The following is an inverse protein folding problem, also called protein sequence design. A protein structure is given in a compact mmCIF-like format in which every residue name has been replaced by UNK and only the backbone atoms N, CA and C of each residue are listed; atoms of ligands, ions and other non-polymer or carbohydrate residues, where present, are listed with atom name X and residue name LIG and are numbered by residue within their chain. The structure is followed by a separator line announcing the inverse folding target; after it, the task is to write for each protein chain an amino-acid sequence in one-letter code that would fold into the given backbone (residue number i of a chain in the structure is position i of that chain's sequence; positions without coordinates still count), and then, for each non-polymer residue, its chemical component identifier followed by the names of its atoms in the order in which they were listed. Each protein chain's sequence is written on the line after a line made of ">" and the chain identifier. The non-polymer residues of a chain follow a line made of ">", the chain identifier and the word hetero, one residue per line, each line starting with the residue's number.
data_IF_818141020612
#
_entry.id   IF_818141020612
#
_cell.length_a   1.000
_cell.length_b   1.000
_cell.length_c   1.000
_cell.angle_alpha   90.00
_cell.angle_beta   90.00
_cell.angle_gamma   90.00
#
_symmetry.space_group_name_H-M   'P 1'
#
loop_
_entity.id
_entity.type
_entity.pdbx_description
1 polymer ?
#
# COMPACT_ATOMS: atom_id res chain seq x y z
N UNK A 1 -7.60 7.23 14.25
CA UNK A 1 -6.68 5.78 13.19
C UNK A 1 -5.75 5.99 13.27
N UNK A 2 -4.41 5.31 14.06
CA UNK A 2 -2.97 6.34 14.50
C UNK A 2 -2.46 5.13 13.52
N UNK A 3 -1.53 6.03 12.42
CA UNK A 3 -0.38 4.90 11.93
C UNK A 3 0.65 4.94 12.74
N UNK A 4 1.03 3.71 12.96
CA UNK A 4 2.08 3.22 13.86
C UNK A 4 3.10 5.03 14.25
N UNK A 5 3.16 4.68 15.56
CA UNK A 5 3.89 5.69 16.41
C UNK A 5 5.06 6.28 15.86
N UNK A 6 5.68 5.55 14.87
CA UNK A 6 6.96 5.81 14.07
C UNK A 6 6.79 7.40 13.09
N UNK A 7 7.83 7.76 12.61
CA UNK A 7 8.12 8.74 11.80
C UNK A 7 7.11 9.79 12.00
N UNK A 8 7.17 10.89 11.08
CA UNK A 8 6.58 12.18 10.78
C UNK A 8 5.02 12.05 10.97
N UNK A 9 4.09 12.58 11.67
CA UNK A 9 2.72 12.97 11.71
C UNK A 9 1.87 13.11 9.87
N UNK A 10 2.89 14.40 9.69
CA UNK A 10 2.13 14.81 8.32
C UNK A 10 3.09 13.43 7.15
N UNK A 11 3.88 13.20 7.19
CA UNK A 11 4.17 11.83 6.16
C UNK A 11 3.59 10.79 6.38
N UNK A 12 2.80 10.81 7.21
CA UNK A 12 1.82 9.11 7.80
C UNK A 12 0.16 9.41 6.91
N UNK A 13 -0.22 10.95 7.59
CA UNK A 13 -1.13 11.24 6.78
C UNK A 13 -1.25 11.55 5.30
N UNK A 14 -0.11 11.65 4.37
CA UNK A 14 0.41 11.88 2.89
C UNK A 14 0.30 10.75 2.62
N UNK A 15 1.23 9.71 3.08
CA UNK A 15 1.14 8.02 2.51
C UNK A 15 -0.08 7.27 2.46
N UNK A 16 -1.23 7.65 3.66
CA UNK A 16 -2.37 7.06 4.16
C UNK A 16 -3.32 7.67 2.59
N UNK A 17 -3.56 9.30 2.61
CA UNK A 17 -4.27 9.72 1.33
C UNK A 17 -3.84 9.19 -0.15
N UNK A 18 -2.42 9.02 -0.14
CA UNK A 18 -2.17 8.20 -1.20
C UNK A 18 -2.70 7.27 -1.70
N UNK A 19 -2.35 6.18 -0.52
CA UNK A 19 -2.47 4.74 -0.78
C UNK A 19 -4.32 4.56 -0.86
N UNK A 20 -5.25 5.21 -0.31
CA UNK A 20 -6.40 4.93 -0.73
C UNK A 20 -7.02 5.75 -1.98
N UNK A 21 -5.53 6.88 -2.58
CA UNK A 21 -6.23 6.98 -4.07
C UNK A 21 -5.52 5.97 -4.86
N UNK A 22 -4.54 5.71 -4.99
CA UNK A 22 -4.10 4.26 -5.44
C UNK A 22 -5.42 2.84 -5.41
N UNK A 23 -5.74 3.12 -3.99
CA UNK A 23 -6.79 1.52 -4.02
C UNK A 23 -8.13 2.24 -5.07
N UNK A 24 -8.08 3.58 -5.10
CA UNK A 24 -9.53 3.87 -6.13
C UNK A 24 -9.32 3.72 -7.45
N UNK A 25 -7.61 4.27 -8.03
CA UNK A 25 -7.23 4.47 -9.25
C UNK A 25 -6.73 3.15 -9.99
N UNK A 26 -6.21 2.19 -9.14
CA UNK A 26 -5.05 1.04 -9.54
C UNK A 26 -6.06 0.12 -9.37
N UNK A 27 -5.91 -1.12 -10.26
CA UNK A 27 -6.87 -2.54 -10.39
C UNK A 27 -5.71 -3.10 -9.43
N UNK A 28 -4.79 -3.38 -8.95
CA UNK A 28 -3.64 -4.59 -8.65
C UNK A 28 -3.69 -4.26 -7.35
N UNK A 29 -4.01 -2.82 -6.63
CA UNK A 29 -3.44 -2.08 -5.50
C UNK A 29 -4.93 -2.40 -4.73
N UNK A 30 -6.17 -3.11 -5.64
CA UNK A 30 -7.42 -2.74 -5.51
C UNK A 30 -7.67 -4.37 -5.21
N UNK A 31 -7.28 -4.88 -6.42
CA UNK A 31 -7.00 -6.88 -6.00
C UNK A 31 -6.41 -7.19 -4.45
N UNK A 32 -5.34 -6.49 -4.51
CA UNK A 32 -4.57 -6.44 -3.41
C UNK A 32 -5.66 -6.39 -1.80
N UNK A 33 -5.96 -5.49 -1.79
CA UNK A 33 -7.73 -5.09 -0.35
C UNK A 33 -8.11 -5.77 -0.45
N UNK A 34 -8.61 -6.25 -1.53
CA UNK A 34 -9.93 -7.31 -1.81
C UNK A 34 -9.16 -8.59 -1.16
N UNK A 35 -8.56 -8.79 -1.72
CA UNK A 35 -7.36 -10.19 -1.29
C UNK A 35 -7.48 -10.42 0.34
N UNK A 36 -7.00 -9.02 0.87
CA UNK A 36 -6.49 -9.42 2.20
C UNK A 36 -7.57 -9.07 2.92
N UNK A 37 -8.88 -8.51 2.65
CA UNK A 37 -10.18 -8.45 3.44
C UNK A 37 -11.26 -9.36 3.27
N UNK A 38 -11.40 -10.33 1.88
CA UNK A 38 -11.58 -11.91 2.13
C UNK A 38 -11.20 -12.65 2.19
N UNK A 39 -9.75 -13.12 1.54
CA UNK A 39 -8.81 -14.22 1.92
C UNK A 39 -8.26 -14.13 3.35
N UNK A 40 -7.73 -12.99 3.22
CA UNK A 40 -7.16 -13.15 4.72
C UNK A 40 -8.12 -12.69 6.34
N UNK A 41 -9.26 -12.03 5.96
CA UNK A 41 -9.93 -11.88 6.55
C UNK A 41 -9.48 -10.67 7.48
N UNK A 42 -8.65 -9.93 6.95
CA UNK A 42 -8.71 -8.49 7.74
C UNK A 42 -9.25 -7.63 7.49
N UNK A 43 -9.74 -6.60 8.58
CA UNK A 43 -10.73 -5.57 8.40
C UNK A 43 -10.26 -4.63 7.37
N UNK A 44 -10.95 -3.79 7.22
CA UNK A 44 -10.80 -2.95 5.55
C UNK A 44 -9.25 -1.68 6.43
N UNK A 45 -9.49 -1.51 7.35
CA UNK A 45 -8.85 -0.52 7.61
C UNK A 45 -7.42 -0.60 7.97
N UNK A 46 -7.07 -1.99 8.81
CA UNK A 46 -6.23 -2.92 9.04
C UNK A 46 -5.62 -3.24 6.91
N UNK A 47 -5.85 -3.58 6.79
CA UNK A 47 -5.96 -4.05 5.30
C UNK A 47 -5.34 -3.02 4.34
N UNK A 48 -5.89 -1.88 4.83
CA UNK A 48 -4.95 -0.20 4.76
C UNK A 48 -4.00 0.08 4.97
N UNK A 49 -4.13 -0.19 6.34
CA UNK A 49 -2.43 0.22 6.62
C UNK A 49 -1.07 -1.10 6.30
N UNK A 50 -1.46 -1.82 6.19
CA UNK A 50 -0.46 -3.32 5.59
C UNK A 50 -0.26 -2.63 3.93
N UNK A 51 -1.10 -1.79 3.48
CA UNK A 51 -0.93 -1.61 1.84
C UNK A 51 -0.15 -0.19 2.28
N UNK A 52 -0.39 0.89 3.15
CA UNK A 52 0.54 1.78 3.48
C UNK A 52 1.93 1.73 3.68
N UNK A 53 2.51 0.23 4.32
CA UNK A 53 3.81 -0.13 4.63
C UNK A 53 4.55 -0.29 3.28
N UNK A 54 3.45 -1.28 2.62
CA UNK A 54 3.71 -1.52 1.26
C UNK A 54 4.12 -0.62 0.31
N UNK A 55 3.40 0.23 -0.37
CA UNK A 55 3.41 1.35 -0.73
C UNK A 55 4.72 2.40 -0.40
N UNK A 56 4.96 2.86 0.63
CA UNK A 56 6.26 3.04 0.70
C UNK A 56 7.59 2.35 0.95
N UNK A 57 7.41 1.33 1.03
CA UNK A 57 8.74 0.11 0.73
C UNK A 57 9.25 0.67 -0.52
N UNK A 58 7.52 0.45 -1.24
CA UNK A 58 7.64 0.41 -3.05
C UNK A 58 8.31 1.56 -3.32
N UNK A 59 7.66 2.86 -3.05
CA UNK A 59 8.42 4.09 -3.30
C UNK A 59 9.88 4.49 -3.17
N UNK A 60 10.21 3.90 -1.96
CA UNK A 60 11.39 3.75 -1.78
C UNK A 60 12.80 3.03 -2.25
N UNK A 61 12.06 1.92 -2.82
CA UNK A 61 12.96 1.05 -3.79
C UNK A 61 12.77 1.32 -5.17
N UNK A 62 11.54 2.12 -5.78
CA UNK A 62 11.55 2.60 -7.24
C UNK A 62 13.03 4.11 -7.05
N UNK A 63 12.54 4.88 -6.02
CA UNK A 63 13.26 5.81 -5.77
C UNK A 63 14.95 5.64 -5.82
N UNK A 64 15.11 4.89 -5.66
CA UNK A 64 16.59 4.46 -4.83
C UNK A 64 17.12 3.37 -6.35
N UNK A 65 16.44 2.49 -6.80
CA UNK A 65 16.84 1.97 -8.41
C UNK A 65 16.70 2.73 -9.66
N UNK A 66 16.25 4.10 -9.42
CA UNK A 66 15.53 5.00 -10.24
C UNK A 66 15.00 3.86 -11.79
N UNK A 67 14.01 2.79 -10.90
CA UNK A 67 13.38 1.88 -11.86
C UNK A 67 12.03 2.26 -11.99
N UNK A 68 11.60 2.22 -13.19
CA UNK A 68 10.01 2.36 -13.72
C UNK A 68 8.73 1.30 -12.61
N UNK A 69 7.56 1.87 -12.63
CA UNK A 69 7.06 0.94 -11.69
C UNK A 69 6.65 -0.24 -12.34
N UNK A 70 6.84 -1.45 -11.81
CA UNK A 70 6.17 -2.86 -12.26
C UNK A 70 5.61 -3.46 -11.46
N UNK A 71 4.37 -3.33 -12.03
CA UNK A 71 3.16 -3.92 -11.41
C UNK A 71 3.58 -5.15 -10.93
N UNK A 72 4.16 -6.36 -11.13
CA UNK A 72 4.78 -7.58 -11.25
C UNK A 72 5.83 -7.95 -10.36
N UNK A 73 6.64 -6.68 -9.88
CA UNK A 73 7.81 -6.71 -9.12
C UNK A 73 7.28 -6.24 -7.59
N UNK A 74 6.20 -5.12 -7.73
CA UNK A 74 5.46 -4.57 -6.37
C UNK A 74 4.56 -5.73 -5.68
N UNK A 75 3.48 -6.52 -6.41
CA UNK A 75 2.11 -7.08 -5.71
C UNK A 75 2.55 -8.74 -6.68
N UNK A 76 3.60 -9.70 -6.49
CA UNK A 76 3.54 -10.55 -7.33
C UNK A 76 1.90 -11.03 -6.63
N UNK A 77 1.54 -11.69 -8.08
CA UNK A 77 0.11 -12.03 -8.26
C UNK A 77 0.06 -12.72 -6.93
N UNK A 78 -0.88 -12.29 -5.69
CA UNK A 78 -1.74 -13.12 -4.87
C UNK A 78 -2.44 -14.73 -5.18
N UNK A 79 -1.47 -15.59 -6.25
CA UNK A 79 -2.07 -16.43 -6.65
C UNK A 79 -2.57 -17.16 -5.23
#
# INVERSE_FOLDING_TARGET
>A
MTLSKRGRPRLRRFLYLMTMCMVMTNSDVRALHHFNVEVKKLMKMKSIMKLCGKVARMLVGLAKCREAYDSNKVFPQAA
#
